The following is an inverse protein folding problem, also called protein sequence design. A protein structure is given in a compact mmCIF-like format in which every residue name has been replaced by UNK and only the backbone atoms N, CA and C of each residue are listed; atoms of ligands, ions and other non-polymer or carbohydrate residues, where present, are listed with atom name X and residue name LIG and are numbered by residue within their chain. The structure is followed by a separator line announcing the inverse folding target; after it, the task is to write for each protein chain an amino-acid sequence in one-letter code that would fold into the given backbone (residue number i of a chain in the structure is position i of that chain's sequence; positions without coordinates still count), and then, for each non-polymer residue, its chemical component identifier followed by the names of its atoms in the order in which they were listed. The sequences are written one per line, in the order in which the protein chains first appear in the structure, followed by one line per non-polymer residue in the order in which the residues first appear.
data_IF_684590836614
#
_entry.id   IF_684590836614
#
_cell.length_a   1.000
_cell.length_b   1.000
_cell.length_c   1.000
_cell.angle_alpha   90.00
_cell.angle_beta   90.00
_cell.angle_gamma   90.00
#
_symmetry.space_group_name_H-M   'P 1'
#
loop_
_entity.id
_entity.type
_entity.pdbx_description
1 polymer ?
#
# COMPACT_ATOMS: atom_id res chain seq x y z
N UNK A 1 17.61 -10.70 48.48
CA UNK A 1 16.97 -11.63 47.49
C UNK A 1 15.47 -10.94 46.99
N UNK A 2 14.90 -9.76 47.64
CA UNK A 2 13.56 -9.06 47.19
C UNK A 2 14.09 -8.43 45.47
N UNK A 3 14.92 -7.72 45.39
CA UNK A 3 15.29 -6.87 44.56
C UNK A 3 15.45 -7.67 43.09
N UNK A 4 16.21 -8.97 43.02
CA UNK A 4 16.33 -9.78 42.06
C UNK A 4 15.30 -10.44 41.75
N UNK A 5 13.87 -10.72 42.14
CA UNK A 5 12.93 -10.69 41.94
C UNK A 5 11.99 -9.60 41.45
N UNK A 6 12.12 -8.54 41.86
CA UNK A 6 11.71 -7.45 41.14
C UNK A 6 12.48 -7.49 39.31
N UNK A 7 13.68 -7.56 39.50
CA UNK A 7 14.29 -7.73 37.87
C UNK A 7 14.03 -8.70 37.11
N UNK A 8 13.72 -9.78 37.68
CA UNK A 8 12.92 -11.00 37.05
C UNK A 8 11.79 -11.00 36.20
N UNK A 9 10.69 -10.55 37.58
CA UNK A 9 9.51 -9.95 37.02
C UNK A 9 9.30 -9.10 35.91
N UNK A 10 10.37 -7.79 35.92
CA UNK A 10 10.32 -6.98 34.98
C UNK A 10 10.64 -7.62 33.76
N UNK A 11 11.83 -8.46 33.48
CA UNK A 11 12.42 -8.84 32.20
C UNK A 11 10.85 -9.73 31.90
N UNK A 12 10.83 -10.47 31.88
CA UNK A 12 9.55 -11.32 32.09
C UNK A 12 8.35 -10.35 31.34
N UNK A 13 8.12 -9.52 32.55
CA UNK A 13 6.93 -8.66 31.40
C UNK A 13 7.20 -8.13 30.37
N UNK A 14 8.65 -7.49 30.85
CA UNK A 14 8.95 -6.97 29.01
C UNK A 14 9.22 -8.01 27.51
N UNK A 15 9.17 -9.03 28.17
CA UNK A 15 9.37 -10.56 27.36
C UNK A 15 8.18 -10.85 26.17
N UNK A 16 7.16 -10.48 27.47
CA UNK A 16 5.52 -11.31 27.06
C UNK A 16 5.39 -9.58 26.12
N UNK A 17 5.46 -8.61 26.72
CA UNK A 17 5.06 -7.39 26.14
C UNK A 17 5.92 -7.05 25.04
N UNK A 18 7.30 -7.51 24.13
CA UNK A 18 7.97 -7.93 23.01
C UNK A 18 7.43 -9.02 22.15
N UNK A 19 6.77 -10.13 22.77
CA UNK A 19 6.35 -11.25 22.14
C UNK A 19 5.21 -11.18 21.58
N UNK A 20 4.10 -10.11 22.56
CA UNK A 20 2.36 -10.16 22.67
C UNK A 20 2.35 -9.16 22.02
N UNK A 21 3.37 -8.00 21.32
CA UNK A 21 3.18 -6.97 20.60
C UNK A 21 2.89 -7.52 18.89
N UNK A 22 3.63 -8.47 18.50
CA UNK A 22 3.43 -9.04 16.95
C UNK A 22 2.19 -9.84 16.83
N UNK A 23 1.84 -10.45 18.15
CA UNK A 23 0.64 -11.00 18.09
C UNK A 23 -0.79 -10.04 17.94
N UNK A 24 -0.69 -9.12 18.48
CA UNK A 24 -1.70 -7.95 18.55
C UNK A 24 -1.71 -7.09 16.84
N UNK A 25 -0.76 -7.48 16.32
CA UNK A 25 -0.24 -6.36 15.00
C UNK A 25 -0.94 -7.78 13.68
N UNK A 26 -1.80 -8.61 14.23
CA UNK A 26 -2.34 -9.98 13.22
C UNK A 26 -2.87 -8.71 12.11
N UNK A 27 -3.76 -7.58 11.75
CA UNK A 27 -4.67 -6.77 11.35
C UNK A 27 -3.33 -6.34 10.14
N UNK A 28 -1.92 -6.55 10.52
CA UNK A 28 -0.62 -6.54 9.04
C UNK A 28 -0.64 -7.21 8.36
N UNK A 29 -1.19 -8.69 8.17
CA UNK A 29 -1.17 -9.97 7.57
C UNK A 29 -2.37 -9.36 6.23
N UNK A 30 -3.61 -8.47 6.73
CA UNK A 30 -4.74 -8.33 5.48
C UNK A 30 -4.14 -7.37 5.18
N UNK A 31 -3.22 -6.39 5.42
CA UNK A 31 -2.59 -5.18 4.93
C UNK A 31 -1.44 -5.75 3.54
N UNK A 32 -0.82 -6.93 4.32
CA UNK A 32 -0.11 -7.58 3.14
C UNK A 32 -0.39 -8.19 2.21
N UNK A 33 -1.63 -8.81 2.48
CA UNK A 33 -2.63 -9.55 1.47
C UNK A 33 -3.21 -8.45 0.47
N UNK A 34 -3.45 -7.34 0.72
CA UNK A 34 -4.19 -6.16 -0.29
C UNK A 34 -2.95 -5.77 -1.15
N UNK A 35 -1.48 -5.76 -0.58
CA UNK A 35 -0.71 -5.02 -1.29
C UNK A 35 -0.21 -5.71 -2.05
N UNK A 36 0.00 -7.24 -1.82
CA UNK A 36 0.03 -8.18 -2.85
C UNK A 36 -1.31 -8.06 -4.35
N UNK A 37 -2.54 -7.70 -3.52
CA UNK A 37 -3.21 -7.91 -4.85
C UNK A 37 -3.10 -6.84 -5.56
N UNK A 38 -3.10 -5.62 -4.84
CA UNK A 38 -2.63 -4.08 -5.94
C UNK A 38 -1.49 -4.34 -6.89
N UNK A 39 -0.52 -5.03 -6.33
CA UNK A 39 0.57 -5.44 -7.59
C UNK A 39 0.33 -6.07 -8.38
N UNK A 40 -0.54 -7.14 -8.09
CA UNK A 40 -0.76 -8.45 -9.46
C UNK A 40 -1.81 -7.51 -10.07
N UNK A 41 -2.36 -6.95 -9.70
CA UNK A 41 -3.74 -5.68 -10.48
C UNK A 41 -2.76 -4.95 -11.54
N UNK A 42 -1.70 -4.06 -10.95
CA UNK A 42 -0.77 -3.54 -11.34
C UNK A 42 -0.17 -4.19 -12.87
N UNK A 43 0.25 -5.39 -12.29
CA UNK A 43 1.07 -6.35 -13.87
C UNK A 43 0.25 -6.27 -14.61
N UNK A 44 -0.84 -6.89 -14.45
CA UNK A 44 -1.74 -7.21 -15.34
C UNK A 44 -2.27 -5.94 -16.03
N UNK A 45 -2.80 -4.75 -15.14
CA UNK A 45 -2.92 -3.19 -16.16
C UNK A 45 -1.62 -3.34 -17.34
N UNK A 46 0.13 -3.36 -16.50
CA UNK A 46 1.01 -3.15 -17.82
C UNK A 46 1.12 -3.76 -18.76
N UNK A 47 0.87 -5.32 -18.36
CA UNK A 47 0.69 -6.52 -19.42
C UNK A 47 -0.26 -5.65 -20.38
N UNK A 48 -1.62 -5.41 -19.83
CA UNK A 48 -2.79 -4.81 -21.72
C UNK A 48 -2.00 -3.26 -22.05
N UNK A 49 -1.16 -2.60 -21.23
CA UNK A 49 -0.93 -1.70 -21.83
C UNK A 49 0.44 -1.90 -22.72
N UNK A 50 1.01 -2.68 -22.55
CA UNK A 50 1.90 -2.94 -23.37
C UNK A 50 1.74 -4.12 -24.66
N UNK A 51 0.53 -4.76 -24.77
CA UNK A 51 -0.36 -5.72 -25.67
C UNK A 51 -0.94 -4.25 -26.53
N UNK A 52 -1.37 -3.40 -26.22
CA UNK A 52 -2.28 -2.07 -26.56
C UNK A 52 -0.73 -1.48 -27.86
N UNK A 53 0.48 -1.34 -27.37
CA UNK A 53 1.71 -0.35 -27.55
C UNK A 53 1.77 -1.66 -29.07
N UNK A 54 2.13 -2.83 -28.22
CA UNK A 54 2.41 -3.89 -29.83
C UNK A 54 1.66 -3.68 -30.68
N UNK A 55 0.51 -4.08 -30.83
CA UNK A 55 -0.83 -3.69 -31.78
C UNK A 55 -1.03 -2.58 -32.65
N UNK A 56 -0.56 -1.21 -31.90
CA UNK A 56 -0.49 -0.10 -32.49
C UNK A 56 1.30 0.10 -33.77
N UNK A 57 2.16 -0.67 -32.79
CA UNK A 57 3.51 -0.87 -33.68
C UNK A 57 2.82 -1.94 -35.31
N UNK A 58 2.45 -3.08 -34.76
CA UNK A 58 2.06 -3.99 -36.00
C UNK A 58 1.13 -3.68 -36.94
N UNK A 59 0.38 -2.26 -36.44
CA UNK A 59 -0.43 -1.04 -37.59
C UNK A 59 0.35 -0.74 -38.09
N UNK A 60 1.33 0.25 -37.26
CA UNK A 60 1.88 0.90 -38.21
C UNK A 60 3.01 0.70 -39.49
N UNK A 61 3.14 -0.86 -38.99
CA UNK A 61 4.01 -1.69 -39.79
C UNK A 61 3.54 -1.98 -41.18
N UNK A 62 1.86 -1.83 -41.06
CA UNK A 62 0.97 -2.23 -41.86
C UNK A 62 0.70 -4.13 -41.81
N UNK A 63 1.03 -4.48 -40.72
CA UNK A 63 1.10 -5.95 -40.41
C UNK A 63 -0.32 -6.29 -40.34
N UNK A 64 -1.32 -5.53 -40.45
CA UNK A 64 -2.59 -5.77 -39.60
C UNK A 64 -3.58 -4.45 -39.83
N UNK A 65 -4.70 -5.36 -40.60
CA UNK A 65 -5.28 -4.51 -41.50
C UNK A 65 -6.22 -3.50 -40.53
N UNK A 66 -6.57 -2.18 -40.56
CA UNK A 66 -7.50 -1.24 -39.97
C UNK A 66 -8.52 -1.62 -39.35
N UNK A 67 -9.28 -2.83 -39.88
CA UNK A 67 -10.48 -3.14 -39.37
C UNK A 67 -10.21 -4.54 -37.89
N UNK A 68 -9.19 -4.83 -38.64
CA UNK A 68 -8.64 -6.15 -37.22
C UNK A 68 -8.27 -5.42 -35.99
N UNK A 69 -7.37 -3.64 -36.65
CA UNK A 69 -6.84 -3.31 -35.10
C UNK A 69 -7.97 -2.85 -34.42
N UNK A 70 -8.98 -2.05 -35.03
CA UNK A 70 -10.04 -1.55 -34.19
C UNK A 70 -10.79 -2.37 -33.05
N UNK A 71 -10.85 -3.76 -33.39
CA UNK A 71 -11.66 -4.62 -32.78
C UNK A 71 -11.27 -5.30 -32.14
N UNK A 72 -9.65 -5.46 -32.01
CA UNK A 72 -8.89 -5.69 -31.04
C UNK A 72 -8.37 -4.60 -29.93
N UNK A 73 -7.99 -3.24 -30.49
CA UNK A 73 -7.68 -2.45 -29.74
C UNK A 73 -9.29 -2.16 -29.03
N UNK A 74 -9.90 -2.14 -29.47
CA UNK A 74 -11.50 -1.89 -28.39
C UNK A 74 -11.62 -2.69 -27.27
N UNK A 75 -11.03 -4.56 -27.44
CA UNK A 75 -11.24 -5.23 -26.62
C UNK A 75 -10.52 -5.06 -25.77
N UNK A 76 -8.95 -4.89 -26.04
CA UNK A 76 -7.96 -4.38 -24.90
C UNK A 76 -8.25 -3.19 -23.64
N UNK A 77 -8.72 -2.44 -24.50
CA UNK A 77 -8.72 -1.26 -24.15
C UNK A 77 -10.28 -1.56 -23.05
N UNK A 78 -11.19 -2.14 -23.34
CA UNK A 78 -12.34 -2.34 -22.54
C UNK A 78 -11.69 -3.40 -21.10
N UNK A 79 -10.77 -4.27 -21.55
CA UNK A 79 -10.22 -5.08 -19.93
C UNK A 79 -9.30 -4.32 -19.50
N UNK A 80 -8.46 -3.13 -20.26
CA UNK A 80 -7.36 -2.57 -19.52
C UNK A 80 -8.52 -1.46 -18.24
N UNK A 81 -9.90 -0.88 -19.30
CA UNK A 81 -10.20 -0.33 -18.30
C UNK A 81 -11.27 -1.25 -16.86
N UNK A 82 -11.71 -2.08 -17.18
CA UNK A 82 -12.09 -3.09 -16.21
C UNK A 82 -11.16 -3.41 -15.18
N UNK A 83 -9.62 -3.64 -15.56
CA UNK A 83 -8.71 -3.82 -14.27
C UNK A 83 -8.46 -2.24 -13.92
N UNK A 84 -8.70 -1.59 -14.45
CA UNK A 84 -8.64 0.40 -13.61
C UNK A 84 -9.70 0.27 -12.41
N UNK A 85 -11.13 -0.16 -13.12
CA UNK A 85 -12.07 0.05 -12.22
C UNK A 85 -11.99 -0.79 -10.77
N UNK A 86 -11.27 -2.18 -10.83
CA UNK A 86 -10.70 -3.07 -9.93
C UNK A 86 -9.89 -2.14 -9.02
N UNK A 87 -8.99 -1.43 -9.09
CA UNK A 87 -8.03 -0.11 -8.73
C UNK A 87 -8.82 0.54 -7.80
N UNK A 88 -9.64 1.16 -8.65
CA UNK A 88 -10.51 2.34 -8.34
C UNK A 88 -11.27 2.13 -6.90
N UNK A 89 -11.63 0.84 -6.53
CA UNK A 89 -12.28 0.79 -5.59
C UNK A 89 -12.24 1.20 -4.39
N UNK A 90 -12.73 2.81 -4.20
CA UNK A 90 -11.97 3.03 -2.76
C UNK A 90 -11.97 2.11 -1.97
N UNK A 91 -10.89 1.86 -1.05
CA UNK A 91 -10.35 1.64 -0.19
C UNK A 91 -11.89 1.85 1.15
N UNK A 92 -12.61 0.71 0.52
CA UNK A 92 -14.01 0.56 1.40
C UNK A 92 -13.88 -0.01 2.94
N UNK A 93 -13.22 1.52 3.96
CA UNK A 93 -13.62 1.39 5.14
C UNK A 93 -15.17 0.90 5.53
N UNK A 94 -14.07 -0.69 5.85
CA UNK A 94 -15.64 -1.54 6.66
C UNK A 94 -16.19 -1.41 7.41
N UNK A 95 -17.46 -0.73 7.37
CA UNK A 95 -18.41 -0.54 8.99
C UNK A 95 -18.12 -1.37 9.83
N UNK A 96 -17.42 -0.96 10.76
CA UNK A 96 -17.34 -1.85 11.70
C UNK A 96 -18.75 -2.22 12.28
N UNK A 97 -19.05 -3.27 12.23
CA UNK A 97 -20.18 -4.00 13.01
C UNK A 97 -19.72 -5.19 13.62
N UNK A 98 -19.54 -4.92 15.02
CA UNK A 98 -19.67 -5.52 16.11
C UNK A 98 -18.84 -6.74 16.76
N UNK A 99 -17.76 -6.70 17.27
CA UNK A 99 -17.97 -6.97 18.69
C UNK A 99 -17.20 -5.94 19.63
N UNK A 100 -18.18 -6.12 20.74
CA UNK A 100 -17.56 -5.16 22.28
C UNK A 100 -16.20 -4.92 22.69
N UNK A 101 -15.24 -4.12 23.03
CA UNK A 101 -15.04 -3.57 24.04
C UNK A 101 -14.09 -2.63 23.91
N UNK A 102 -14.79 -1.22 24.79
CA UNK A 102 -14.19 -0.38 25.64
C UNK A 102 -13.01 0.23 25.45
N UNK A 103 -12.63 1.02 24.78
CA UNK A 103 -11.56 2.85 25.52
C UNK A 103 -10.58 2.06 26.22
N UNK A 104 -9.40 3.12 26.71
CA UNK A 104 -9.75 4.15 25.94
C UNK A 104 -8.09 5.11 25.60
N UNK A 105 -8.16 6.31 25.11
CA UNK A 105 -7.75 7.32 25.21
C UNK A 105 -5.45 7.49 25.80
N UNK A 106 -5.42 8.24 24.62
CA UNK A 106 -4.20 9.80 25.14
C UNK A 106 -2.72 9.01 25.48
N UNK A 107 -1.59 9.60 25.27
CA UNK A 107 -1.21 10.72 24.46
C UNK A 107 -0.19 11.30 23.82
N UNK A 108 0.07 11.67 22.73
CA UNK A 108 0.62 12.42 22.62
C UNK A 108 1.90 12.98 22.68
N UNK A 109 2.90 13.00 21.98
CA UNK A 109 4.20 14.28 22.03
C UNK A 109 4.23 14.58 20.57
N UNK A 110 3.59 16.05 20.75
CA UNK A 110 3.15 16.76 19.78
C UNK A 110 5.29 17.12 19.07
N UNK A 111 4.75 16.38 17.91
CA UNK A 111 6.10 16.65 17.06
C UNK A 111 5.20 17.42 15.56
N UNK A 112 5.19 18.74 15.45
CA UNK A 112 4.71 19.58 14.13
C UNK A 112 4.97 18.49 13.04
N UNK A 113 4.04 18.55 12.01
CA UNK A 113 4.33 18.24 10.83
C UNK A 113 5.22 18.53 10.21
N UNK A 114 6.67 17.85 9.74
CA UNK A 114 7.39 18.45 8.74
C UNK A 114 6.61 18.15 7.30
N UNK A 115 7.01 19.16 6.92
CA UNK A 115 7.01 18.63 4.86
C UNK A 115 8.07 18.96 4.46
N UNK A 116 7.83 18.12 2.85
CA UNK A 116 9.02 18.75 2.76
C UNK A 116 8.76 19.92 1.26
N UNK A 117 9.91 20.72 1.45
CA UNK A 117 10.11 21.91 0.90
C UNK A 117 9.79 21.49 -0.75
N UNK A 118 10.29 20.72 -1.59
CA UNK A 118 10.31 20.63 -2.83
C UNK A 118 9.15 19.97 -3.39
N UNK A 119 8.31 19.21 -2.97
CA UNK A 119 7.12 18.11 -3.06
C UNK A 119 5.98 18.61 -2.42
N UNK A 120 6.11 19.00 -1.01
CA UNK A 120 5.10 19.33 -0.12
C UNK A 120 4.39 18.15 0.48
N UNK A 121 4.93 17.13 0.57
CA UNK A 121 4.40 15.89 1.02
C UNK A 121 4.95 16.06 2.49
N UNK A 122 4.10 15.20 3.83
CA UNK A 122 4.33 15.17 4.58
C UNK A 122 5.91 14.06 5.03
N UNK A 123 6.46 14.82 5.49
CA UNK A 123 7.80 14.07 5.91
C UNK A 123 7.67 13.13 7.56
N UNK A 124 7.64 11.62 7.74
CA UNK A 124 7.98 10.84 8.53
C UNK A 124 9.40 11.36 9.97
N UNK A 125 9.19 10.86 10.78
CA UNK A 125 10.54 11.90 11.66
C UNK A 125 11.31 10.73 11.45
N UNK A 126 12.43 11.33 11.22
CA UNK A 126 14.05 10.96 11.21
C UNK A 126 14.08 10.70 9.48
N UNK A 127 13.62 11.60 8.85
CA UNK A 127 13.79 11.37 7.07
C UNK A 127 14.70 11.84 6.75
N UNK A 128 15.68 11.37 6.00
CA UNK A 128 17.08 11.92 5.61
C UNK A 128 16.63 11.93 3.90
N UNK A 129 15.78 11.35 3.33
CA UNK A 129 14.92 11.73 1.95
C UNK A 129 13.73 11.64 1.93
N UNK A 130 13.14 12.60 0.81
CA UNK A 130 11.87 12.17 0.26
C UNK A 130 11.41 11.20 -0.06
N UNK A 131 10.32 10.41 0.32
CA UNK A 131 9.65 9.57 0.26
C UNK A 131 9.16 9.28 -1.41
N UNK A 132 8.67 11.09 -1.69
CA UNK A 132 7.42 11.19 -2.75
C UNK A 132 8.80 11.85 -4.51
N UNK A 133 9.78 12.58 -3.80
CA UNK A 133 10.91 13.30 -4.72
C UNK A 133 12.04 12.91 -4.74
N UNK A 134 12.45 12.36 -3.84
CA UNK A 134 14.10 11.86 -3.56
C UNK A 134 14.49 12.54 -3.27
N UNK A 135 14.00 14.15 -2.89
CA UNK A 135 14.84 15.28 -2.18
C UNK A 135 15.48 14.79 -0.94
N UNK A 136 17.05 15.26 -0.95
CA UNK A 136 17.51 15.10 0.69
C UNK A 136 17.02 16.69 1.55
N UNK A 137 16.44 16.04 3.00
CA UNK A 137 15.60 16.59 3.78
C UNK A 137 16.39 16.72 4.66
N UNK A 138 17.36 16.05 5.48
CA UNK A 138 18.75 16.67 6.27
C UNK A 138 19.93 15.76 5.98
#
# INVERSE_FOLDING_TARGET
MSLELFILIFLFALAVWVIGSPLYQRGTMASMKDSYNLRDLSLRKQEVIDSIKDLELDYKMSKVSEGDFKTLYDESLKEGASLLAQMDVPLKTKPKAKSDQDHPKSSSVKQQPKFCSQCGVELVANAHYCIQCGVKIS
#
